data_IF_006238415019
#
_entry.id   IF_006238415019
#
_cell.length_a   1.000
_cell.length_b   1.000
_cell.length_c   1.000
_cell.angle_alpha   90.00
_cell.angle_beta   90.00
_cell.angle_gamma   90.00
#
_symmetry.space_group_name_H-M   'P 1'
#
loop_
_entity.id
_entity.type
_entity.pdbx_description
1 polymer ?
#
# COMPACT_ATOMS: atom_id res chain seq x y z
N UNK A 1 -2.96 -17.66 -40.56
CA UNK A 1 -2.67 -17.13 -39.16
C UNK A 1 -3.07 -15.36 -39.30
N UNK A 2 -4.26 -14.79 -39.10
CA UNK A 2 -4.29 -13.75 -38.80
C UNK A 2 -4.30 -12.74 -37.66
N UNK A 3 -2.99 -12.15 -37.31
CA UNK A 3 -2.71 -11.33 -35.96
C UNK A 3 -4.12 -11.13 -35.21
N UNK A 4 -5.04 -11.27 -35.08
CA UNK A 4 -6.42 -10.76 -34.29
C UNK A 4 -6.33 -10.83 -33.05
N UNK A 5 -5.83 -9.78 -32.43
CA UNK A 5 -5.96 -9.02 -30.77
C UNK A 5 -5.35 -8.59 -30.32
N UNK A 6 -5.34 -7.10 -30.40
CA UNK A 6 -4.44 -5.83 -29.54
C UNK A 6 -5.81 -5.80 -28.52
N UNK A 7 -4.71 -6.62 -27.39
CA UNK A 7 -5.25 -6.94 -25.74
C UNK A 7 -5.33 -5.29 -25.24
N UNK A 8 -5.68 -4.13 -25.72
CA UNK A 8 -5.13 -2.80 -25.35
C UNK A 8 -5.51 -2.45 -23.83
N UNK A 9 -6.24 -3.06 -23.37
CA UNK A 9 -5.67 -3.28 -21.74
C UNK A 9 -4.94 -3.49 -21.01
N UNK A 10 -4.29 -4.42 -21.65
CA UNK A 10 -3.31 -5.13 -20.50
C UNK A 10 -1.70 -4.38 -21.52
N UNK A 11 -1.88 -3.58 -22.32
CA UNK A 11 -1.06 -2.76 -22.65
C UNK A 11 -0.89 -1.24 -21.65
N UNK A 12 -2.05 -0.82 -21.59
CA UNK A 12 -2.23 -0.12 -20.95
C UNK A 12 -1.89 -0.59 -19.14
N UNK A 13 -2.28 -1.64 -18.87
CA UNK A 13 -1.66 -2.10 -17.52
C UNK A 13 -0.07 -2.03 -17.53
N UNK A 14 0.40 -2.85 -18.67
CA UNK A 14 1.94 -2.95 -18.56
C UNK A 14 3.26 -1.90 -18.74
N UNK A 15 2.00 -0.42 -19.81
CA UNK A 15 3.05 0.74 -19.26
C UNK A 15 2.95 1.26 -17.89
N UNK A 16 1.34 0.98 -17.07
CA UNK A 16 1.19 1.43 -15.67
C UNK A 16 1.93 0.70 -14.60
N UNK A 17 2.45 -0.76 -14.69
CA UNK A 17 3.73 -1.09 -14.19
C UNK A 17 4.66 -0.45 -14.64
N UNK A 18 5.22 -0.59 -15.99
CA UNK A 18 6.23 0.46 -16.38
C UNK A 18 6.67 1.95 -15.34
N UNK A 19 5.64 2.32 -15.24
CA UNK A 19 5.41 3.81 -14.50
C UNK A 19 5.91 3.78 -13.27
N UNK A 20 4.73 3.00 -12.59
CA UNK A 20 5.32 2.65 -11.36
C UNK A 20 6.75 2.09 -11.14
N UNK A 21 7.13 1.28 -11.17
CA UNK A 21 8.57 1.26 -11.42
C UNK A 21 9.62 2.58 -11.67
N UNK A 22 9.28 3.06 -12.75
CA UNK A 22 9.97 4.65 -12.87
C UNK A 22 9.98 5.17 -11.35
N UNK A 23 8.81 5.50 -11.09
CA UNK A 23 8.47 6.15 -9.82
C UNK A 23 9.24 5.70 -8.77
N UNK A 24 9.30 4.47 -8.31
CA UNK A 24 9.92 3.77 -7.34
C UNK A 24 11.51 4.13 -7.63
N UNK A 25 11.92 3.96 -9.09
CA UNK A 25 13.39 4.37 -9.12
C UNK A 25 13.66 6.05 -8.59
N UNK A 26 12.82 6.81 -8.89
CA UNK A 26 13.24 8.44 -8.22
C UNK A 26 12.95 8.85 -6.70
N UNK A 27 12.54 7.69 -5.98
CA UNK A 27 12.52 8.41 -4.31
C UNK A 27 14.27 7.90 -4.01
N UNK A 28 14.06 9.08 -3.05
CA UNK A 28 15.35 8.72 -2.31
C UNK A 28 15.37 8.46 -0.92
N UNK A 29 16.23 7.59 -0.44
CA UNK A 29 16.56 6.72 1.08
C UNK A 29 16.56 8.08 2.10
N UNK A 30 15.84 7.84 2.74
CA UNK A 30 15.18 8.15 3.77
C UNK A 30 14.34 9.22 3.91
N UNK A 31 13.88 9.35 2.59
CA UNK A 31 12.98 10.65 3.05
C UNK A 31 11.56 10.28 2.82
N UNK A 32 10.64 10.38 3.44
CA UNK A 32 9.23 10.19 3.49
C UNK A 32 8.11 11.34 3.25
N UNK A 33 6.90 11.11 2.86
CA UNK A 33 6.11 11.85 2.21
C UNK A 33 5.74 12.71 3.25
N UNK A 34 5.37 12.04 4.51
CA UNK A 34 4.87 12.56 5.40
C UNK A 34 5.70 12.08 6.54
N UNK A 35 5.37 13.09 7.97
CA UNK A 35 5.95 12.15 9.55
C UNK A 35 5.59 11.26 9.89
N UNK A 36 4.44 10.44 9.41
CA UNK A 36 3.08 9.60 9.88
C UNK A 36 4.11 8.36 9.45
N UNK A 37 4.60 8.33 8.25
CA UNK A 37 4.97 7.33 7.34
C UNK A 37 6.58 6.82 7.66
N UNK A 38 7.39 7.97 8.34
CA UNK A 38 8.42 7.98 8.56
C UNK A 38 8.40 7.56 10.42
N UNK A 39 7.35 7.49 11.13
CA UNK A 39 7.15 6.44 12.12
C UNK A 39 6.74 4.94 11.75
N UNK A 40 6.05 5.08 10.71
CA UNK A 40 5.23 3.42 10.27
C UNK A 40 6.76 2.87 10.67
N UNK A 41 7.70 3.23 9.69
CA UNK A 41 9.15 3.22 8.77
C UNK A 41 10.16 2.39 9.99
N UNK A 42 10.03 3.15 11.37
CA UNK A 42 10.61 3.03 12.22
C UNK A 42 10.07 1.93 12.67
N UNK A 43 9.03 1.53 13.11
CA UNK A 43 8.24 0.47 13.47
C UNK A 43 8.44 -0.94 12.79
N UNK A 44 8.04 -0.56 10.96
CA UNK A 44 9.00 -1.82 10.08
C UNK A 44 10.49 -1.96 10.43
N UNK A 45 11.33 -1.14 10.64
CA UNK A 45 12.51 -1.39 10.69
C UNK A 45 12.87 -2.11 12.03
N UNK A 46 12.02 -1.64 13.18
CA UNK A 46 12.21 -2.78 14.37
C UNK A 46 11.63 -3.90 14.01
N UNK A 47 10.54 -4.26 13.74
CA UNK A 47 10.12 -5.34 13.56
C UNK A 47 11.27 -6.31 12.49
N UNK A 48 11.56 -5.70 11.62
CA UNK A 48 12.73 -6.42 10.60
C UNK A 48 13.80 -7.01 11.27
N UNK A 49 14.00 -6.35 12.37
CA UNK A 49 15.45 -6.28 13.28
C UNK A 49 14.37 -7.75 14.49
N UNK A 50 13.59 -8.26 14.32
CA UNK A 50 13.32 -9.39 15.25
C UNK A 50 12.63 -8.63 16.57
N UNK A 51 12.61 -7.32 16.53
CA UNK A 51 12.24 -6.33 17.88
C UNK A 51 10.59 -6.29 17.76
N UNK A 52 9.71 -7.20 18.26
CA UNK A 52 8.27 -7.17 18.36
C UNK A 52 7.51 -6.73 19.57
N UNK A 53 8.14 -5.38 19.73
CA UNK A 53 7.53 -4.34 20.48
C UNK A 53 6.52 -3.78 20.20
N UNK A 54 5.63 -2.78 20.20
CA UNK A 54 5.01 -1.23 19.78
C UNK A 54 5.45 -0.43 20.21
N UNK A 55 6.04 0.01 21.38
CA UNK A 55 6.88 1.46 21.34
C UNK A 55 7.80 1.34 20.55
N UNK A 56 8.37 2.83 20.02
CA UNK A 56 9.65 2.60 19.23
C UNK A 56 10.73 2.38 20.39
N UNK A 57 11.89 1.94 19.61
CA UNK A 57 12.83 1.32 19.94
C UNK A 57 13.88 2.89 20.49
N UNK A 58 14.45 3.20 21.41
CA UNK A 58 14.95 4.68 21.26
C UNK A 58 16.08 4.54 20.24
N UNK A 59 16.57 5.76 20.23
CA UNK A 59 17.92 5.68 19.43
C UNK A 59 19.04 5.06 19.54
N UNK A 60 20.03 4.87 18.76
CA UNK A 60 21.01 4.13 19.22
C UNK A 60 22.18 5.11 19.59
N UNK A 61 22.28 6.62 19.36
CA UNK A 61 23.12 7.35 19.62
C UNK A 61 22.78 8.26 20.63
N UNK A 62 23.49 8.17 21.44
CA UNK A 62 23.20 8.63 23.06
C UNK A 62 22.68 10.38 22.46
N UNK A 63 23.45 10.95 21.79
CA UNK A 63 23.29 12.65 21.56
C UNK A 63 22.01 12.89 21.08
N UNK A 64 21.37 11.79 20.33
CA UNK A 64 19.28 12.32 20.12
C UNK A 64 18.86 12.02 21.47
N UNK A 65 18.83 10.77 21.76
CA UNK A 65 18.12 10.67 23.43
C UNK A 65 18.42 11.60 24.49
N UNK A 66 19.48 12.37 24.27
CA UNK A 66 19.78 13.70 25.18
C UNK A 66 18.63 14.61 24.61
N UNK A 67 18.83 14.95 23.33
CA UNK A 67 17.97 16.07 23.00
C UNK A 67 16.38 15.46 23.10
N UNK A 68 16.09 14.07 22.85
CA UNK A 68 14.79 13.78 23.59
C UNK A 68 14.12 13.87 24.93
N UNK A 69 15.23 13.66 25.70
CA UNK A 69 14.92 14.10 27.28
C UNK A 69 14.91 15.57 27.67
N UNK A 70 15.39 16.15 26.92
CA UNK A 70 16.02 18.02 27.04
C UNK A 70 14.11 17.75 26.52
N UNK A 71 13.42 17.66 25.87
CA UNK A 71 11.86 18.26 25.26
C UNK A 71 12.02 18.24 23.54
N UNK A 72 13.10 17.75 23.18
CA UNK A 72 13.17 18.08 21.94
C UNK A 72 13.08 17.20 20.79
N UNK A 73 11.93 16.29 21.40
CA UNK A 73 11.27 14.67 20.17
C UNK A 73 10.81 15.17 19.77
N UNK A 74 10.81 15.19 18.23
CA UNK A 74 10.47 15.98 17.37
C UNK A 74 9.01 15.49 16.82
N UNK A 75 8.17 14.47 17.42
CA UNK A 75 7.14 14.34 17.15
C UNK A 75 5.66 14.48 18.43
N UNK A 76 4.78 15.03 18.27
CA UNK A 76 4.03 15.28 19.59
C UNK A 76 2.53 14.32 18.91
N UNK A 77 2.09 14.82 19.84
CA UNK A 77 -0.09 14.18 20.10
C UNK A 77 -0.33 15.18 18.85
N UNK A 78 -1.36 14.19 17.98
CA UNK A 78 -1.95 12.86 18.39
C UNK A 78 -0.96 11.81 17.71
N UNK A 79 -0.08 11.78 16.92
CA UNK A 79 0.86 11.01 16.02
C UNK A 79 1.71 10.26 17.07
N UNK A 80 2.00 10.53 18.41
CA UNK A 80 2.85 10.07 19.12
C UNK A 80 2.68 10.14 20.81
N UNK A 81 2.66 8.89 21.81
CA UNK A 81 2.22 9.52 22.85
C UNK A 81 3.50 9.25 23.78
N UNK A 82 3.78 9.73 24.61
CA UNK A 82 5.19 9.45 26.03
C UNK A 82 4.60 8.64 26.92
N UNK A 83 4.04 7.40 27.05
CA UNK A 83 3.99 6.37 28.37
C UNK A 83 5.02 6.14 29.02
N UNK A 84 4.88 6.43 30.39
CA UNK A 84 6.19 6.18 30.90
C UNK A 84 8.00 5.69 30.29
N UNK A 85 7.67 6.93 29.94
CA UNK A 85 9.41 6.91 28.91
C UNK A 85 9.27 6.13 28.05
N UNK A 86 8.23 5.93 26.69
CA UNK A 86 8.34 5.12 25.56
C UNK A 86 7.20 5.75 24.93
N UNK A 87 7.65 5.86 23.87
CA UNK A 87 7.34 6.32 22.77
C UNK A 87 6.24 5.48 21.82
N UNK A 88 5.12 5.68 22.08
CA UNK A 88 3.97 4.95 20.89
C UNK A 88 3.44 5.47 19.99
N UNK A 89 3.43 4.99 18.65
CA UNK A 89 2.78 5.51 17.77
C UNK A 89 1.07 5.33 17.74
N UNK A 90 0.63 6.26 17.57
CA UNK A 90 -1.16 6.38 16.68
C UNK A 90 -1.29 4.94 15.81
N UNK A 91 -0.50 4.88 14.88
CA UNK A 91 -1.03 3.99 13.63
C UNK A 91 -1.07 2.58 13.97
N UNK A 92 -1.88 2.33 13.10
CA UNK A 92 -2.01 0.92 12.97
C UNK A 92 -0.65 0.14 12.93
N UNK A 93 -0.15 -1.16 13.72
CA UNK A 93 0.83 -1.83 13.21
C UNK A 93 1.15 -2.72 12.60
N UNK A 94 0.22 -3.01 12.01
CA UNK A 94 -0.66 -4.23 11.02
C UNK A 94 0.22 -4.25 9.87
N UNK A 95 0.26 -2.65 9.08
CA UNK A 95 0.61 -2.52 7.91
C UNK A 95 2.74 -2.17 8.17
N UNK A 96 2.99 -1.89 9.39
CA UNK A 96 4.53 -2.08 9.69
C UNK A 96 5.16 -3.68 9.71
N UNK A 97 4.16 -3.98 10.21
CA UNK A 97 4.10 -5.82 10.63
C UNK A 97 4.61 -6.29 9.06
N UNK A 98 3.28 -6.29 8.07
CA UNK A 98 3.62 -6.88 7.51
C UNK A 98 4.49 -6.18 6.04
N UNK A 99 4.78 -5.24 6.64
CA UNK A 99 6.24 -4.63 5.52
C UNK A 99 7.29 -5.13 5.88
N UNK A 100 7.47 -5.30 7.24
CA UNK A 100 8.79 -6.00 7.80
C UNK A 100 9.50 -6.72 7.16
N UNK A 101 9.08 -7.92 6.83
CA UNK A 101 9.95 -8.51 5.80
C UNK A 101 10.46 -8.61 5.11
N UNK A 102 9.64 -8.02 3.95
CA UNK A 102 10.00 -6.93 2.52
C UNK A 102 11.17 -5.76 3.13
N UNK A 103 11.53 -5.23 4.46
CA UNK A 103 12.67 -4.39 4.92
C UNK A 103 13.59 -5.10 5.13
N UNK A 104 13.26 -6.54 5.89
CA UNK A 104 14.62 -7.28 5.75
C UNK A 104 15.30 -7.52 5.12
N UNK A 105 14.18 -8.21 3.82
CA UNK A 105 14.86 -8.79 2.35
C UNK A 105 15.36 -7.48 1.52
N UNK A 106 14.78 -6.63 1.12
CA UNK A 106 15.20 -5.59 0.50
C UNK A 106 15.68 -4.05 0.78
N UNK A 107 16.16 -3.60 1.92
CA UNK A 107 16.32 -2.96 2.91
C UNK A 107 14.92 -1.73 2.41
N UNK A 108 15.57 -0.66 2.57
CA UNK A 108 14.68 0.32 2.74
C UNK A 108 13.47 0.40 1.50
N UNK A 109 14.04 -0.45 0.27
CA UNK A 109 13.05 -0.68 -1.10
C UNK A 109 11.96 -1.11 -0.32
N UNK A 110 12.19 -2.26 0.36
CA UNK A 110 11.20 -2.97 0.42
C UNK A 110 10.42 -2.69 1.59
N UNK A 111 10.18 -1.58 1.86
CA UNK A 111 8.97 -0.82 2.71
C UNK A 111 7.68 -0.37 1.62
N UNK A 112 8.14 -0.06 0.31
CA UNK A 112 7.55 0.38 -0.98
C UNK A 112 6.79 -1.36 -1.47
N UNK A 113 7.32 -2.57 -0.92
CA UNK A 113 6.78 -3.31 -1.68
C UNK A 113 5.35 -3.83 -1.62
N UNK A 114 4.62 -3.66 -0.80
CA UNK A 114 3.31 -3.79 0.05
C UNK A 114 2.78 -2.40 -1.25
N UNK A 115 2.89 -1.42 -0.75
CA UNK A 115 2.02 -0.29 -1.51
C UNK A 115 2.08 -0.12 -3.06
N UNK A 116 3.15 -0.83 -3.99
CA UNK A 116 3.03 -1.17 -4.89
C UNK A 116 2.29 -2.58 -5.71
N UNK A 117 2.72 -3.24 -4.96
CA UNK A 117 1.48 -4.69 -5.11
C UNK A 117 0.59 -4.65 -5.55
N UNK A 118 -0.23 -3.63 -4.01
CA UNK A 118 -1.64 -3.29 -3.96
C UNK A 118 -2.12 -2.41 -5.23
N UNK A 119 -1.63 -1.21 -5.33
CA UNK A 119 -1.64 -0.62 -6.57
C UNK A 119 -1.88 -1.09 -7.77
N UNK A 120 -0.92 -2.45 -7.82
CA UNK A 120 -1.56 -3.26 -9.28
C UNK A 120 -2.33 -3.97 -8.83
N UNK A 121 -2.59 -4.62 -7.72
CA UNK A 121 -4.23 -5.53 -7.62
C UNK A 121 -5.37 -4.62 -7.88
N UNK A 122 -5.41 -3.19 -7.10
CA UNK A 122 -6.43 -2.44 -7.57
C UNK A 122 -6.39 -2.09 -9.36
N UNK A 123 -5.85 -2.20 -9.95
CA UNK A 123 -5.77 -2.32 -11.33
C UNK A 123 -6.32 -3.29 -11.97
N UNK A 124 -5.72 -4.51 -11.30
CA UNK A 124 -6.64 -5.57 -12.17
C UNK A 124 -7.57 -5.78 -11.37
N UNK A 125 -8.73 -5.76 -10.12
CA UNK A 125 -9.66 -5.67 -9.71
C UNK A 125 -10.30 -5.04 -10.74
N UNK A 126 -10.36 -3.59 -10.64
CA UNK A 126 -10.45 -2.93 -11.30
C UNK A 126 -10.55 -3.56 -13.26
N UNK A 127 -9.59 -4.10 -13.53
CA UNK A 127 -9.67 -4.96 -15.13
C UNK A 127 -10.86 -5.77 -15.31
N UNK A 128 -10.89 -6.82 -14.27
CA UNK A 128 -11.63 -7.84 -14.02
C UNK A 128 -12.83 -7.72 -13.74
N UNK A 129 -13.07 -6.63 -12.77
CA UNK A 129 -14.77 -5.67 -12.61
C UNK A 129 -15.18 -5.56 -14.28
N UNK A 130 -14.23 -4.38 -14.28
CA UNK A 130 -14.89 -4.55 -15.90
C UNK A 130 -14.99 -5.75 -17.15
N UNK A 131 -14.54 -6.88 -17.15
CA UNK A 131 -14.82 -7.80 -17.95
C UNK A 131 -15.91 -8.61 -17.50
N UNK A 132 -16.40 -8.55 -16.12
CA UNK A 132 -17.43 -9.43 -15.52
C UNK A 132 -18.64 -8.51 -15.84
N UNK A 133 -18.56 -7.08 -15.79
CA UNK A 133 -20.01 -6.13 -16.60
C UNK A 133 -20.16 -6.29 -18.19
N UNK A 134 -18.90 -7.12 -18.59
CA UNK A 134 -18.85 -7.09 -20.00
C UNK A 134 -18.76 -5.86 -20.76
N UNK A 135 -18.06 -4.90 -20.32
CA UNK A 135 -17.32 -3.57 -20.82
C UNK A 135 -16.63 -3.95 -21.85
N UNK A 136 -16.72 -2.72 -23.09
CA UNK A 136 -16.08 -3.14 -23.98
C UNK A 136 -14.43 -2.72 -23.82
N UNK A 137 -13.40 -3.54 -24.58
CA UNK A 137 -12.17 -3.13 -24.18
C UNK A 137 -11.72 -1.26 -24.59
N UNK A 138 -12.17 -0.97 -25.20
CA UNK A 138 -11.92 0.66 -25.39
C UNK A 138 -12.49 1.55 -24.10
N UNK A 139 -13.79 1.09 -23.70
CA UNK A 139 -14.26 1.13 -22.08
C UNK A 139 -13.51 0.86 -21.07
N UNK A 140 -12.94 -0.16 -20.94
CA UNK A 140 -12.16 -0.56 -20.00
C UNK A 140 -10.92 -0.07 -20.10
N UNK A 141 -10.06 0.01 -21.34
CA UNK A 141 -8.66 1.05 -21.47
C UNK A 141 -8.50 2.61 -21.14
N UNK A 142 -9.95 3.06 -21.53
CA UNK A 142 -10.19 4.50 -20.79
C UNK A 142 -10.07 4.41 -19.28
N UNK A 143 -10.87 3.42 -18.86
CA UNK A 143 -11.06 3.06 -17.24
C UNK A 143 -9.59 3.33 -17.00
N UNK A 144 -8.66 2.36 -17.16
CA UNK A 144 -7.69 2.29 -16.63
C UNK A 144 -6.35 3.56 -17.19
N UNK A 145 -7.00 3.66 -18.06
CA UNK A 145 -5.64 5.01 -18.32
C UNK A 145 -6.27 5.99 -17.41
N UNK A 146 -7.35 6.65 -17.36
CA UNK A 146 -8.15 7.14 -15.98
C UNK A 146 -7.60 6.82 -14.55
N UNK A 147 -7.38 5.91 -14.47
CA UNK A 147 -7.09 4.86 -13.03
C UNK A 147 -5.67 5.30 -12.76
N UNK A 148 -4.56 4.72 -13.85
CA UNK A 148 -3.17 4.81 -13.29
C UNK A 148 -2.76 6.21 -14.12
N UNK A 149 -3.19 6.88 -14.76
CA UNK A 149 -2.48 8.40 -15.35
C UNK A 149 -3.31 9.48 -15.13
N UNK A 150 -4.27 9.47 -15.09
CA UNK A 150 -5.11 10.64 -14.49
C UNK A 150 -5.61 11.02 -12.78
N UNK A 151 -5.30 10.02 -12.21
CA UNK A 151 -5.61 9.61 -10.87
C UNK A 151 -4.28 9.76 -9.83
N UNK A 152 -4.50 10.22 -8.64
CA UNK A 152 -3.01 10.28 -7.28
C UNK A 152 -2.89 8.77 -7.11
N UNK A 153 -3.55 7.09 -7.90
CA UNK A 153 -2.84 6.09 -7.30
C UNK A 153 -1.87 5.72 -7.75
N UNK A 154 -1.43 5.89 -8.68
CA UNK A 154 0.01 5.79 -8.99
C UNK A 154 1.58 5.98 -8.14
N UNK A 155 0.75 7.55 -7.97
CA UNK A 155 2.28 8.25 -7.26
C UNK A 155 1.88 7.29 -5.76
N UNK A 156 0.87 6.80 -5.23
CA UNK A 156 0.53 6.30 -3.83
C UNK A 156 1.72 4.95 -4.11
N UNK A 157 1.60 4.43 -5.21
CA UNK A 157 2.73 2.95 -5.08
C UNK A 157 4.13 3.50 -4.79
N UNK A 158 4.16 5.11 -4.95
CA UNK A 158 5.89 5.55 -4.66
C UNK A 158 5.44 6.16 -3.13
N UNK A 159 4.68 6.14 -2.23
CA UNK A 159 4.52 6.30 -1.18
C UNK A 159 4.14 5.26 0.18
N UNK A 160 5.12 5.50 1.16
CA UNK A 160 4.74 4.33 2.35
C UNK A 160 3.78 4.41 3.28
N UNK A 161 2.82 4.26 2.97
CA UNK A 161 1.61 4.17 3.66
C UNK A 161 0.21 2.78 3.38
N UNK A 162 -0.40 2.73 4.48
CA UNK A 162 -1.52 1.54 4.66
C UNK A 162 -2.29 2.06 3.47
N UNK A 163 -2.84 2.90 2.61
CA UNK A 163 -4.30 3.23 2.05
C UNK A 163 -3.77 2.22 1.02
N UNK A 164 -3.08 2.61 0.21
CA UNK A 164 -3.26 1.44 -1.04
C UNK A 164 -3.64 -0.26 -0.64
N UNK A 165 -3.24 -0.55 0.19
CA UNK A 165 -3.14 -2.06 0.60
C UNK A 165 -4.58 -2.08 1.43
N UNK A 166 -5.35 -0.99 1.95
CA UNK A 166 -6.35 -1.04 2.18
C UNK A 166 -7.68 -0.45 1.32
N UNK A 167 -7.39 -0.01 -0.12
CA UNK A 167 -8.19 0.37 -1.23
C UNK A 167 -7.81 -1.31 -1.59
N UNK A 168 -6.79 -1.56 -2.07
CA UNK A 168 -7.00 -2.75 -2.54
C UNK A 168 -8.31 -3.95 -2.06
N UNK A 169 -7.99 -4.07 -0.38
CA UNK A 169 -8.25 -5.35 0.16
C UNK A 169 -10.15 -4.88 0.16
N UNK A 170 -10.66 -3.40 0.29
CA UNK A 170 -11.95 -3.19 0.44
C UNK A 170 -12.55 -3.23 -0.90
N UNK A 171 -11.77 -3.15 -2.18
CA UNK A 171 -12.17 -2.44 -3.69
C UNK A 171 -12.15 -3.80 -3.96
N UNK A 172 -11.07 -5.29 -3.64
CA UNK A 172 -11.37 -6.27 -3.92
C UNK A 172 -13.25 -7.14 -3.00
N UNK A 173 -13.07 -7.11 -2.08
CA UNK A 173 -14.08 -6.89 -1.42
C UNK A 173 -15.93 -6.39 -2.15
N UNK A 174 -15.63 -5.49 -2.26
CA UNK A 174 -16.52 -4.58 -2.87
C UNK A 174 -16.84 -5.03 -4.18
N UNK A 175 -16.07 -5.70 -4.50
CA UNK A 175 -16.34 -5.61 -6.15
C UNK A 175 -16.69 -6.94 -6.50
N UNK A 176 -16.27 -8.51 -5.52
CA UNK A 176 -16.81 -9.37 -5.35
C UNK A 176 -18.17 -9.14 -5.22
N UNK A 177 -18.86 -8.26 -3.93
CA UNK A 177 -19.96 -8.30 -3.32
C UNK A 177 -21.36 -7.42 -4.72
N UNK A 178 -20.91 -6.71 -5.02
CA UNK A 178 -21.15 -5.86 -6.28
C UNK A 178 -21.30 -6.47 -7.12
N UNK A 179 -20.35 -7.41 -7.66
CA UNK A 179 -20.21 -7.26 -9.25
C UNK A 179 -19.99 -9.17 -9.09
N UNK A 180 -20.34 -10.01 -8.90
CA UNK A 180 -20.53 -11.55 -8.83
C UNK A 180 -20.49 -12.00 -10.21
N UNK A 181 -19.17 -13.12 -9.64
CA UNK A 181 -18.61 -13.86 -11.12
C UNK A 181 -19.95 -14.50 -11.92
N UNK A 182 -21.04 -14.80 -10.82
CA UNK A 182 -21.96 -15.87 -11.33
C UNK A 182 -23.75 -15.14 -11.75
N UNK A 183 -23.73 -15.41 -12.82
CA UNK A 183 -25.46 -15.36 -12.77
C UNK A 183 -26.52 -15.53 -11.97
N UNK A 184 -26.07 -16.77 -11.03
CA UNK A 184 -26.88 -17.01 -10.05
C UNK A 184 -26.90 -16.38 -8.64
N UNK A 185 -26.08 -15.03 -8.73
CA UNK A 185 -25.96 -13.75 -7.62
C UNK A 185 -24.76 -14.38 -6.48
N UNK A 186 -24.92 -13.34 -5.33
CA UNK A 186 -23.55 -13.59 -4.31
C UNK A 186 -23.77 -15.06 -3.93
N UNK A 187 -23.02 -16.02 -3.45
CA UNK A 187 -22.81 -17.46 -2.80
C UNK A 187 -22.79 -16.84 -1.40
N UNK A 188 -22.85 -17.83 -0.65
CA UNK A 188 -22.42 -17.39 0.80
C UNK A 188 -20.71 -17.24 1.42
N UNK A 189 -20.33 -18.20 0.50
CA UNK A 189 -18.56 -18.12 0.20
C UNK A 189 -18.28 -16.74 -0.35
N UNK A 190 -18.92 -15.89 -1.12
CA UNK A 190 -18.59 -14.89 -1.84
C UNK A 190 -18.97 -13.49 -0.50
N UNK A 191 -19.83 -13.91 0.02
CA UNK A 191 -20.75 -12.67 1.25
C UNK A 191 -19.84 -13.34 2.24
N UNK A 192 -18.82 -13.96 2.84
CA UNK A 192 -18.32 -14.21 4.09
C UNK A 192 -17.13 -13.55 3.75
N UNK A 193 -16.68 -14.03 2.45
CA UNK A 193 -14.70 -13.57 2.14
C UNK A 193 -15.19 -11.54 1.28
N UNK A 194 -16.30 -10.87 0.57
CA UNK A 194 -16.47 -9.79 0.42
C UNK A 194 -16.34 -9.28 2.14
N UNK A 195 -17.15 -9.59 2.73
CA UNK A 195 -17.47 -9.01 3.82
C UNK A 195 -15.86 -8.83 4.94
N UNK A 196 -15.12 -9.69 5.25
CA UNK A 196 -13.84 -10.17 5.49
C UNK A 196 -12.59 -9.20 5.09
N UNK A 197 -12.74 -8.53 3.75
CA UNK A 197 -12.07 -8.16 2.81
C UNK A 197 -12.56 -6.83 2.96
N UNK A 198 -13.45 -5.87 3.43
CA UNK A 198 -14.15 -4.67 3.92
C UNK A 198 -14.81 -4.17 5.08
#
# INVERSE_FOLDING_TARGET
MRIKRYNFPLIVLILGVIFSLYLQWQIPEGVFFSGDAGLKALLAQQFSRGQFRFDLAPPIQTWVRDLWQNGLYPFEEPFVYNLNNRYYITFPYTFPLITAPFQALFGYRGLYFIPLISTWAIWLIFYFACQRLNLSKISTSIGLVILIFASPLTLYSAMYWEHTLAVALAFYGLSHLLIPDNSEGLSKKQAVLSGVFI
#
